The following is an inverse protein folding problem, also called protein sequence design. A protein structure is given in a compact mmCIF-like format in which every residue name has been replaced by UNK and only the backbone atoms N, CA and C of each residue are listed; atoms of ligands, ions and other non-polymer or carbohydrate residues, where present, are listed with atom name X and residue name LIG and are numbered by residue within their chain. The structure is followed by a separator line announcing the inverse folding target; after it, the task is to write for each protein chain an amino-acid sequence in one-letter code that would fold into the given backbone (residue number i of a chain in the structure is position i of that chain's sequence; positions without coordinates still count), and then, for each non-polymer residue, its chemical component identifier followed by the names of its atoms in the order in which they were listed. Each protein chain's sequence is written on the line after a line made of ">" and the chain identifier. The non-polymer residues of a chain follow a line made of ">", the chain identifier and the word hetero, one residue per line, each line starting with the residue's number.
data_IF_113124623519
#
_entry.id   IF_113124623519
#
_cell.length_a   1.000
_cell.length_b   1.000
_cell.length_c   1.000
_cell.angle_alpha   90.00
_cell.angle_beta   90.00
_cell.angle_gamma   90.00
#
_symmetry.space_group_name_H-M   'P 1'
#
loop_
_entity.id
_entity.type
_entity.pdbx_description
1 polymer ?
#
# COMPACT_ATOMS: atom_id res chain seq x y z
N UNK A 1 70.33 -0.57 -4.18
CA UNK A 1 69.93 -0.39 -5.54
C UNK A 1 69.01 1.51 -5.28
N UNK A 2 69.19 2.39 -5.93
CA UNK A 2 69.08 3.73 -6.03
C UNK A 2 67.37 3.54 -6.48
N UNK A 3 65.87 4.51 -5.51
CA UNK A 3 65.16 4.30 -6.05
C UNK A 3 64.75 5.33 -7.53
N UNK A 4 66.00 6.33 -7.89
CA UNK A 4 65.63 6.67 -9.31
C UNK A 4 66.29 5.65 -10.08
N UNK A 5 66.85 4.72 -9.95
CA UNK A 5 67.40 3.74 -11.08
C UNK A 5 65.70 2.63 -10.97
N UNK A 6 65.10 1.95 -10.18
CA UNK A 6 63.77 1.47 -10.16
C UNK A 6 62.70 2.13 -10.98
N UNK A 7 63.09 3.60 -10.93
CA UNK A 7 61.79 4.18 -11.74
C UNK A 7 62.31 4.25 -13.29
N UNK A 8 63.36 4.03 -13.42
CA UNK A 8 63.93 3.73 -15.09
C UNK A 8 64.04 2.60 -15.94
N UNK A 9 63.57 1.49 -15.09
CA UNK A 9 63.80 0.18 -15.81
C UNK A 9 61.95 0.16 -16.67
N UNK A 10 62.26 -1.01 -17.46
CA UNK A 10 61.58 -1.62 -17.88
C UNK A 10 60.62 -2.91 -17.31
N UNK A 11 59.41 -2.51 -17.30
CA UNK A 11 58.28 -4.39 -16.78
C UNK A 11 59.30 -5.14 -16.91
N UNK A 12 59.73 -5.81 -18.03
CA UNK A 12 60.80 -6.80 -17.94
C UNK A 12 61.72 -7.15 -17.08
N UNK A 13 62.47 -5.78 -16.57
CA UNK A 13 63.63 -5.83 -15.98
C UNK A 13 63.28 -5.74 -14.34
N UNK A 14 62.46 -5.29 -14.08
CA UNK A 14 62.10 -4.78 -12.75
C UNK A 14 61.39 -6.78 -12.54
N UNK A 15 60.43 -7.61 -13.49
CA UNK A 15 60.42 -8.84 -13.25
C UNK A 15 61.35 -9.36 -12.94
N UNK A 16 62.67 -9.76 -13.80
CA UNK A 16 63.94 -9.87 -13.07
C UNK A 16 64.71 -9.97 -12.27
N UNK A 17 64.51 -8.59 -11.06
CA UNK A 17 65.06 -8.10 -10.49
C UNK A 17 64.37 -8.67 -9.16
N UNK A 18 62.83 -8.86 -9.56
CA UNK A 18 61.97 -9.85 -8.51
C UNK A 18 62.47 -10.73 -8.58
N UNK A 19 62.48 -11.31 -9.42
CA UNK A 19 62.73 -13.28 -9.72
C UNK A 19 64.03 -13.35 -9.08
N UNK A 20 65.25 -12.47 -9.15
CA UNK A 20 66.41 -12.97 -8.64
C UNK A 20 66.49 -12.08 -7.43
N UNK A 21 66.00 -11.27 -6.30
CA UNK A 21 65.59 -10.94 -5.30
C UNK A 21 64.99 -12.57 -4.58
N UNK A 22 63.97 -13.06 -4.98
CA UNK A 22 63.27 -13.84 -4.76
C UNK A 22 63.88 -15.06 -4.36
N UNK A 23 64.91 -15.24 -5.69
CA UNK A 23 66.03 -16.87 -5.12
C UNK A 23 67.35 -16.22 -4.09
N UNK A 24 67.14 -15.48 -3.83
CA UNK A 24 67.87 -15.28 -2.63
C UNK A 24 67.66 -15.45 -1.59
N UNK A 25 66.66 -15.45 -1.17
CA UNK A 25 65.58 -15.13 0.07
C UNK A 25 65.23 -16.63 0.59
N UNK A 26 66.02 -16.71 2.06
CA UNK A 26 65.92 -17.78 2.60
C UNK A 26 64.89 -18.30 2.94
N UNK A 27 64.30 -19.75 3.07
CA UNK A 27 63.11 -20.39 3.06
C UNK A 27 62.30 -20.25 4.45
N UNK A 28 62.84 -19.20 5.47
CA UNK A 28 62.09 -18.60 6.55
C UNK A 28 61.59 -17.08 6.40
N UNK A 29 62.52 -16.30 4.99
CA UNK A 29 62.01 -15.19 4.56
C UNK A 29 60.68 -15.48 3.77
N UNK A 30 61.23 -16.03 2.91
CA UNK A 30 59.73 -16.86 1.97
C UNK A 30 58.35 -17.50 2.89
N UNK A 31 58.77 -17.90 3.90
CA UNK A 31 57.10 -18.14 4.63
C UNK A 31 56.95 -17.02 5.58
N UNK A 32 57.47 -16.05 5.73
CA UNK A 32 57.05 -15.03 6.37
C UNK A 32 56.52 -14.40 5.53
N UNK A 33 56.83 -13.86 4.27
CA UNK A 33 56.01 -13.11 3.08
C UNK A 33 54.79 -14.07 3.24
N UNK A 34 54.63 -15.56 2.68
CA UNK A 34 53.67 -16.15 2.51
C UNK A 34 52.32 -15.62 3.46
N UNK A 35 52.99 -15.86 5.01
CA UNK A 35 52.01 -15.71 5.93
C UNK A 35 51.83 -14.22 6.00
N UNK A 36 52.36 -12.70 5.78
CA UNK A 36 51.43 -11.81 6.22
C UNK A 36 51.12 -11.85 4.26
N UNK A 37 51.38 -12.14 3.58
CA UNK A 37 50.29 -12.10 2.00
C UNK A 37 49.21 -12.50 2.35
N UNK A 38 48.79 -13.95 3.13
CA UNK A 38 47.93 -14.53 3.55
C UNK A 38 47.26 -13.89 4.77
N UNK A 39 47.78 -13.06 5.59
CA UNK A 39 46.99 -12.15 6.46
C UNK A 39 46.07 -10.73 5.72
N UNK A 40 47.03 -10.30 4.76
CA UNK A 40 46.59 -8.92 3.48
C UNK A 40 45.27 -9.46 3.34
N UNK A 41 45.20 -10.49 2.65
CA UNK A 41 44.30 -11.54 1.47
C UNK A 41 43.19 -11.37 2.71
N UNK A 42 43.48 -12.02 3.85
CA UNK A 42 41.91 -12.04 4.86
C UNK A 42 41.54 -10.97 5.46
N UNK A 43 41.86 -9.61 5.42
CA UNK A 43 41.99 -8.73 5.91
C UNK A 43 41.19 -7.62 4.56
N UNK A 44 41.59 -7.85 3.29
CA UNK A 44 40.99 -7.26 2.54
C UNK A 44 39.66 -8.37 1.85
N UNK A 45 39.81 -9.12 1.54
CA UNK A 45 38.71 -10.00 1.85
C UNK A 45 37.48 -9.57 2.73
N UNK A 46 37.59 -9.67 4.14
CA UNK A 46 37.21 -9.84 4.88
C UNK A 46 36.29 -7.94 4.85
N UNK A 47 37.05 -6.72 4.49
CA UNK A 47 36.89 -5.44 4.06
C UNK A 47 36.00 -5.48 2.77
N UNK A 48 35.76 -5.60 1.92
CA UNK A 48 35.59 -6.12 0.63
C UNK A 48 33.76 -6.85 0.92
N UNK A 49 34.09 -7.99 1.46
CA UNK A 49 32.81 -8.12 2.35
C UNK A 49 31.62 -7.48 3.05
N UNK A 50 32.21 -6.72 4.08
CA UNK A 50 31.55 -5.30 4.66
C UNK A 50 31.41 -4.69 3.66
N UNK A 51 31.83 -4.36 2.83
CA UNK A 51 31.54 -2.89 1.63
C UNK A 51 30.37 -3.31 1.30
N UNK A 52 30.65 -4.25 0.50
CA UNK A 52 29.18 -5.25 -0.23
C UNK A 52 28.09 -5.25 0.35
N UNK A 53 28.35 -6.17 1.81
CA UNK A 53 27.29 -6.30 2.77
C UNK A 53 26.33 -5.28 3.24
N UNK A 54 27.55 -4.10 3.43
CA UNK A 54 26.84 -2.84 4.07
C UNK A 54 25.81 -1.70 2.87
N UNK A 55 26.72 -2.23 1.12
CA UNK A 55 25.84 -1.60 0.45
C UNK A 55 24.76 -2.62 -0.12
N UNK A 56 24.64 -3.57 0.50
CA UNK A 56 23.41 -4.61 -0.07
C UNK A 56 21.93 -4.34 1.49
N UNK A 57 22.91 -4.43 2.12
CA UNK A 57 21.45 -3.91 3.00
C UNK A 57 21.42 -2.55 2.77
N UNK A 58 22.35 -1.64 2.59
CA UNK A 58 21.99 0.23 2.45
C UNK A 58 20.67 0.09 1.20
N UNK A 59 20.73 -0.61 0.03
CA UNK A 59 19.87 -0.98 -0.82
C UNK A 59 19.11 -1.32 -0.67
N UNK A 60 18.47 -2.37 0.07
CA UNK A 60 17.37 -3.17 0.73
C UNK A 60 16.76 -2.09 1.66
N UNK A 61 17.12 -1.84 2.56
CA UNK A 61 16.56 -0.78 3.12
C UNK A 61 15.64 0.45 2.14
N UNK A 62 16.60 1.22 1.39
CA UNK A 62 16.23 1.98 0.88
C UNK A 62 15.20 1.73 -0.13
N UNK A 63 14.79 0.62 -1.03
CA UNK A 63 14.06 -0.22 -1.29
C UNK A 63 12.57 -0.61 -0.72
N UNK A 64 13.01 -1.04 0.33
CA UNK A 64 11.86 -1.43 1.37
C UNK A 64 11.18 -0.12 1.63
N UNK A 65 12.08 1.22 1.91
CA UNK A 65 11.75 2.31 2.52
C UNK A 65 10.88 2.55 1.54
N UNK A 66 11.07 2.65 0.68
CA UNK A 66 10.34 3.39 -0.73
C UNK A 66 8.65 2.72 -0.77
N UNK A 67 9.33 1.13 -0.76
CA UNK A 67 7.54 0.28 -1.57
C UNK A 67 6.97 0.51 -0.14
N UNK A 68 7.09 0.90 1.47
CA UNK A 68 6.51 1.62 2.46
C UNK A 68 5.90 2.81 2.33
N UNK A 69 6.90 3.97 2.11
CA UNK A 69 6.17 4.98 2.36
C UNK A 69 5.85 5.46 1.06
N UNK A 70 5.89 4.92 -0.19
CA UNK A 70 4.98 5.78 -1.53
C UNK A 70 3.32 5.21 -1.87
N UNK A 71 3.01 3.99 -1.13
CA UNK A 71 1.65 3.56 -0.95
C UNK A 71 0.84 4.25 0.09
N UNK A 72 1.87 4.38 1.46
CA UNK A 72 1.16 5.16 2.98
C UNK A 72 0.90 7.21 2.49
N UNK A 73 1.82 6.91 1.42
CA UNK A 73 1.84 9.01 1.59
C UNK A 73 0.46 9.06 -0.02
N UNK A 74 0.44 7.97 -0.42
CA UNK A 74 -0.68 8.44 -2.00
C UNK A 74 -1.87 8.15 -1.84
N UNK A 75 -1.88 6.70 -1.05
CA UNK A 75 -3.35 5.96 -0.63
C UNK A 75 -3.65 6.35 0.51
N UNK A 76 -4.55 7.14 0.59
CA UNK A 76 -5.23 6.96 2.34
C UNK A 76 -5.39 5.28 3.05
N UNK A 77 -5.01 5.34 4.17
CA UNK A 77 -5.25 4.30 4.08
C UNK A 77 -6.26 4.81 5.83
N UNK A 78 -7.31 3.45 6.04
CA UNK A 78 -8.21 3.69 7.15
C UNK A 78 -8.71 2.62 7.83
N UNK A 79 -8.72 3.26 9.28
CA UNK A 79 -9.14 1.77 9.97
C UNK A 79 -11.13 1.61 9.96
N UNK A 80 -11.44 0.98 9.59
CA UNK A 80 -12.61 0.72 9.75
C UNK A 80 -13.25 0.75 11.37
N UNK A 81 -14.53 2.03 11.55
CA UNK A 81 -14.84 1.78 12.97
C UNK A 81 -16.39 1.56 13.13
N UNK A 82 -17.05 0.34 13.50
CA UNK A 82 -18.44 0.35 14.02
C UNK A 82 -18.88 -0.47 12.92
N UNK A 83 -20.15 -1.23 12.94
CA UNK A 83 -20.74 -2.39 12.02
C UNK A 83 -21.80 -2.34 11.01
N UNK A 84 -21.71 -1.03 10.58
CA UNK A 84 -22.51 -0.67 9.73
C UNK A 84 -22.05 -0.97 8.09
N UNK A 85 -21.18 -1.41 7.93
CA UNK A 85 -20.74 -2.33 6.83
C UNK A 85 -20.42 -3.39 6.77
N UNK A 86 -21.05 -4.32 7.88
CA UNK A 86 -21.46 -5.94 7.71
C UNK A 86 -22.69 -6.23 7.17
N UNK A 87 -22.27 -7.22 6.32
CA UNK A 87 -20.78 -8.59 6.28
C UNK A 87 -19.39 -8.05 5.58
N UNK A 88 -19.74 -7.08 4.57
CA UNK A 88 -18.25 -6.77 4.17
C UNK A 88 -17.11 -6.64 4.48
N UNK A 89 -17.20 -5.49 5.57
CA UNK A 89 -16.22 -4.62 6.33
C UNK A 89 -16.34 -4.73 7.55
N UNK A 90 -15.73 -5.22 8.54
CA UNK A 90 -15.73 -5.54 9.68
C UNK A 90 -15.43 -4.27 10.62
N UNK A 91 -15.55 -3.83 11.90
CA UNK A 91 -14.93 -3.37 12.90
C UNK A 91 -13.85 -4.04 13.10
N UNK A 92 -12.52 -2.91 13.33
CA UNK A 92 -11.08 -2.61 13.15
C UNK A 92 -10.66 -3.08 12.18
N UNK A 93 -11.25 -3.36 10.43
CA UNK A 93 -10.49 -3.71 9.08
C UNK A 93 -9.58 -2.50 8.95
N UNK A 94 -8.81 -2.73 8.24
CA UNK A 94 -7.51 -1.62 7.71
C UNK A 94 -7.81 -1.86 6.17
N UNK A 95 -8.21 -0.94 5.68
CA UNK A 95 -8.50 -0.59 4.27
C UNK A 95 -7.60 0.25 3.45
N UNK A 96 -7.88 0.50 2.30
CA UNK A 96 -6.70 1.04 1.43
C UNK A 96 -8.19 1.71 0.12
N UNK A 97 -7.86 3.13 0.09
CA UNK A 97 -8.44 3.67 -0.76
C UNK A 97 -7.98 4.35 -1.99
N UNK A 98 -8.70 4.05 -2.86
CA UNK A 98 -8.08 4.82 -4.50
C UNK A 98 -8.82 6.11 -4.41
N UNK A 99 -8.18 7.24 -4.76
CA UNK A 99 -8.93 8.58 -5.56
C UNK A 99 -9.24 8.12 -7.08
N UNK A 100 -10.89 8.06 -7.48
CA UNK A 100 -11.34 8.32 -8.43
C UNK A 100 -12.69 9.35 -8.90
N UNK A 101 -13.01 9.23 -10.38
CA UNK A 101 -13.71 10.26 -10.85
C UNK A 101 -14.79 9.22 -11.35
N UNK A 102 -14.71 8.49 -11.50
CA UNK A 102 -15.90 7.31 -11.98
C UNK A 102 -16.03 6.62 -10.43
N UNK A 103 -17.64 6.53 -10.55
CA UNK A 103 -18.07 5.74 -9.52
C UNK A 103 -19.26 5.31 -10.50
N UNK A 104 -19.39 3.80 -9.51
CA UNK A 104 -20.60 3.46 -10.17
C UNK A 104 -20.95 2.80 -8.72
N UNK A 105 -22.39 2.39 -9.52
CA UNK A 105 -23.47 1.85 -7.89
C UNK A 105 -23.27 0.35 -7.85
N UNK A 106 -22.91 0.21 -6.29
CA UNK A 106 -22.13 -0.76 -5.75
C UNK A 106 -20.79 -0.89 -5.48
N UNK A 107 -20.16 0.87 -5.63
CA UNK A 107 -18.55 0.97 -4.91
C UNK A 107 -18.93 1.29 -3.61
N UNK A 108 -18.08 1.15 -2.89
CA UNK A 108 -17.37 1.66 -1.38
C UNK A 108 -17.06 2.44 -1.50
N UNK A 109 -17.46 3.86 -1.00
CA UNK A 109 -16.39 5.23 -0.71
C UNK A 109 -16.84 5.48 0.50
N UNK A 110 -15.86 6.10 1.02
CA UNK A 110 -15.23 6.72 2.04
C UNK A 110 -15.30 8.41 2.04
N UNK A 111 -16.30 9.09 2.68
CA UNK A 111 -16.73 10.20 2.85
C UNK A 111 -16.22 11.45 3.75
N UNK A 112 -16.27 12.13 3.76
CA UNK A 112 -16.26 13.42 4.92
C UNK A 112 -17.68 13.65 5.03
N UNK A 113 -18.50 13.43 6.72
CA UNK A 113 -19.76 13.55 7.07
C UNK A 113 -19.28 14.74 8.69
N UNK A 114 -19.11 15.88 8.43
CA UNK A 114 -19.14 16.66 9.59
C UNK A 114 -17.66 16.83 9.76
N UNK A 115 -16.94 16.03 11.04
CA UNK A 115 -15.28 15.99 10.94
C UNK A 115 -15.11 14.22 11.14
N UNK A 116 -15.75 13.36 11.31
CA UNK A 116 -15.95 12.24 10.46
C UNK A 116 -15.86 11.60 9.27
N UNK A 117 -14.92 10.45 9.11
CA UNK A 117 -14.87 9.69 8.05
C UNK A 117 -15.81 8.61 7.73
N UNK A 118 -16.89 8.51 6.90
CA UNK A 118 -17.77 7.37 7.23
C UNK A 118 -17.35 6.43 5.98
N UNK A 119 -17.96 5.69 6.17
CA UNK A 119 -17.65 4.23 4.51
C UNK A 119 -19.21 4.13 4.40
N UNK A 120 -19.83 3.95 3.47
CA UNK A 120 -20.56 3.88 2.68
C UNK A 120 -20.24 3.15 1.49
N UNK A 121 -21.56 2.43 0.82
CA UNK A 121 -21.89 1.79 -0.38
C UNK A 121 -22.85 2.74 -1.43
N UNK A 122 -21.97 3.00 -2.65
CA UNK A 122 -23.07 4.22 -3.42
C UNK A 122 -24.12 2.81 -3.91
N UNK A 123 -25.18 3.70 -3.60
CA UNK A 123 -26.38 2.86 -4.54
C UNK A 123 -27.25 3.28 -5.55
N UNK A 124 -26.78 4.82 -5.57
CA UNK A 124 -27.07 5.93 -7.50
C UNK A 124 -26.13 7.05 -7.28
N UNK A 125 -26.44 7.37 -8.41
CA UNK A 125 -25.71 8.66 -9.04
C UNK A 125 -26.81 9.75 -9.10
N UNK A 126 -26.29 10.83 -9.63
CA UNK A 126 -26.83 11.98 -9.71
C UNK A 126 -27.47 11.57 -10.49
N UNK A 127 -29.08 12.05 -10.46
CA UNK A 127 -30.25 12.29 -11.50
C UNK A 127 -31.22 10.64 -11.54
N UNK A 128 -30.03 9.76 -10.73
CA UNK A 128 -30.98 8.31 -10.17
C UNK A 128 -32.05 8.74 -9.28
N UNK A 129 -32.96 7.62 -9.88
CA UNK A 129 -34.06 7.53 -8.85
C UNK A 129 -34.41 6.39 -8.06
N UNK A 130 -34.25 6.50 -6.65
CA UNK A 130 -34.20 5.82 -5.81
C UNK A 130 -35.73 5.28 -5.50
N UNK A 131 -36.07 3.88 -5.04
CA UNK A 131 -37.17 3.48 -4.15
C UNK A 131 -36.99 2.55 -3.30
N UNK A 132 -37.28 2.28 -2.24
CA UNK A 132 -37.28 1.37 -1.18
C UNK A 132 -38.46 0.82 -0.82
N UNK A 133 -38.66 -0.30 -0.22
CA UNK A 133 -40.41 -0.70 0.32
C UNK A 133 -40.28 -1.03 1.32
N UNK A 134 -41.10 -1.50 1.96
CA UNK A 134 -41.26 -1.56 3.12
C UNK A 134 -40.40 -2.71 3.78
N UNK A 135 -40.02 -3.76 2.89
CA UNK A 135 -39.08 -4.98 2.91
C UNK A 135 -37.90 -4.61 3.03
N UNK A 136 -37.55 -3.19 2.69
CA UNK A 136 -36.27 -2.98 2.98
C UNK A 136 -35.87 -3.37 0.43
N UNK A 137 -36.48 -3.86 0.41
CA UNK A 137 -36.26 -4.06 -1.30
C UNK A 137 -35.41 -2.70 -2.06
N UNK A 138 -34.33 -2.45 -2.78
CA UNK A 138 -34.32 -0.85 -3.11
C UNK A 138 -34.01 -1.78 -4.43
N UNK A 139 -34.75 -0.35 -5.27
CA UNK A 139 -34.84 -0.08 -6.63
C UNK A 139 -34.10 1.11 -7.04
N UNK A 140 -33.19 1.09 -8.73
CA UNK A 140 -33.03 2.00 -9.05
C UNK A 140 -33.55 2.58 -10.19
N UNK A 141 -33.59 3.67 -10.45
CA UNK A 141 -34.86 4.05 -11.89
C UNK A 141 -35.61 2.74 -12.25
N UNK A 142 -36.09 2.37 -11.40
CA UNK A 142 -37.47 0.81 -11.51
C UNK A 142 -37.07 -0.20 -11.54
N UNK A 143 -35.61 -0.55 -11.46
CA UNK A 143 -34.91 -1.52 -11.66
C UNK A 143 -34.27 -2.49 -9.94
N UNK A 144 -34.84 -3.24 -10.03
CA UNK A 144 -34.50 -4.38 -8.67
C UNK A 144 -32.78 -3.95 -8.50
N UNK A 145 -32.53 -3.57 -7.91
CA UNK A 145 -30.66 -3.73 -7.35
C UNK A 145 -30.66 -5.02 -6.85
N UNK A 146 -29.48 -6.03 -7.40
CA UNK A 146 -28.93 -7.21 -6.72
C UNK A 146 -28.19 -6.97 -5.87
N UNK A 147 -28.04 -7.31 -4.66
CA UNK A 147 -27.24 -6.93 -3.59
C UNK A 147 -27.00 -8.33 -2.58
N UNK A 148 -25.92 -8.93 -3.24
CA UNK A 148 -25.22 -9.86 -2.59
C UNK A 148 -24.57 -9.53 -1.08
N UNK A 149 -24.57 -8.56 -0.76
CA UNK A 149 -23.51 -8.32 0.00
C UNK A 149 -24.58 -7.43 1.02
N UNK A 150 -25.45 -7.95 1.38
CA UNK A 150 -26.80 -7.57 2.59
C UNK A 150 -27.36 -9.18 2.39
N UNK A 151 -26.80 -9.42 4.16
CA UNK A 151 -27.36 -10.02 4.82
C UNK A 151 -29.24 -10.16 5.15
N UNK A 152 -29.70 -9.30 5.62
CA UNK A 152 -30.77 -8.48 5.98
C UNK A 152 -31.65 -7.66 5.43
N UNK A 153 -32.43 -7.71 4.88
CA UNK A 153 -33.27 -6.52 3.91
C UNK A 153 -34.10 -6.06 4.92
N UNK A 154 -34.25 -4.38 5.25
CA UNK A 154 -34.63 -3.36 5.99
C UNK A 154 -34.64 -2.27 5.63
N UNK A 155 -35.52 -1.64 5.96
CA UNK A 155 -35.91 -0.04 5.46
C UNK A 155 -35.43 0.79 6.38
N UNK A 156 -35.13 0.39 7.54
CA UNK A 156 -33.94 0.73 8.87
C UNK A 156 -34.58 1.70 9.16
N UNK A 157 -33.66 2.89 9.46
CA UNK A 157 -33.32 4.28 9.92
C UNK A 157 -34.05 5.05 8.51
N UNK A 158 -35.15 5.76 8.39
CA UNK A 158 -35.67 6.14 7.02
C UNK A 158 -36.83 7.41 7.36
N UNK A 159 -36.39 9.06 7.16
CA UNK A 159 -37.16 9.92 7.46
C UNK A 159 -37.30 10.65 5.83
N UNK A 160 -36.96 10.00 5.05
CA UNK A 160 -37.19 10.75 3.84
C UNK A 160 -38.21 9.56 2.78
N UNK A 161 -39.08 10.40 1.82
CA UNK A 161 -40.04 9.58 1.12
C UNK A 161 -39.09 8.80 -0.35
N UNK A 162 -39.88 8.39 -0.79
CA UNK A 162 -39.91 7.47 -2.10
C UNK A 162 -40.95 7.48 -3.08
N UNK A 163 -40.66 7.55 -4.27
CA UNK A 163 -39.23 7.54 -5.19
C UNK A 163 -38.46 9.36 -4.54
N UNK A 164 -37.29 9.24 -4.58
CA UNK A 164 -36.68 9.83 -4.21
C UNK A 164 -35.20 9.78 -5.48
N UNK A 165 -35.28 11.28 -5.89
CA UNK A 165 -34.15 11.59 -6.61
C UNK A 165 -32.90 12.18 -6.20
N UNK A 166 -31.75 11.45 -6.84
CA UNK A 166 -30.75 11.44 -6.37
C UNK A 166 -30.11 13.28 -6.94
N UNK A 167 -29.69 14.27 -6.11
CA UNK A 167 -29.56 15.49 -6.65
C UNK A 167 -28.11 15.49 -7.56
N UNK A 168 -27.97 16.84 -8.58
CA UNK A 168 -27.06 16.96 -9.36
C UNK A 168 -25.74 17.01 -8.33
N UNK A 169 -24.38 15.77 -8.54
CA UNK A 169 -23.10 15.82 -8.33
C UNK A 169 -23.43 15.53 -6.59
N UNK A 170 -24.61 14.88 -6.25
CA UNK A 170 -25.13 13.76 -5.20
C UNK A 170 -24.68 12.51 -5.66
N UNK A 171 -24.23 11.71 -4.39
CA UNK A 171 -24.84 10.16 -4.40
C UNK A 171 -25.42 9.53 -3.22
N UNK A 172 -26.15 8.42 -3.54
CA UNK A 172 -27.13 8.28 -2.28
C UNK A 172 -26.07 6.70 -1.74
N UNK A 173 -25.87 7.42 -0.68
CA UNK A 173 -25.14 5.90 -0.04
C UNK A 173 -26.19 5.21 0.75
N UNK A 174 -25.59 3.91 1.44
CA UNK A 174 -26.11 3.15 2.28
C UNK A 174 -25.59 2.43 3.22
N UNK A 175 -25.56 1.79 4.27
CA UNK A 175 -24.41 0.90 4.70
C UNK A 175 -24.88 -0.24 4.31
N UNK A 176 -24.12 -1.79 4.23
CA UNK A 176 -24.66 -2.91 4.04
C UNK A 176 -25.49 -3.32 4.75
N UNK A 177 -24.93 -3.31 6.68
CA UNK A 177 -25.77 -3.20 7.35
C UNK A 177 -27.25 -2.44 7.54
N UNK A 178 -28.25 -2.87 7.20
CA UNK A 178 -29.33 -2.38 6.63
C UNK A 178 -30.12 -1.59 7.88
N UNK A 179 -29.93 -2.35 9.01
CA UNK A 179 -30.92 -2.24 9.94
C UNK A 179 -29.74 -1.02 11.09
N UNK A 180 -28.98 -1.10 10.91
CA UNK A 180 -28.07 -0.05 11.91
C UNK A 180 -27.47 1.33 11.51
N UNK A 181 -27.65 0.52 10.01
CA UNK A 181 -26.96 2.43 9.09
C UNK A 181 -27.50 3.38 9.47
N UNK A 182 -26.92 4.25 9.68
CA UNK A 182 -27.13 5.83 9.52
C UNK A 182 -26.84 6.55 7.76
N UNK A 183 -27.68 6.50 7.10
CA UNK A 183 -27.03 7.15 5.94
C UNK A 183 -28.15 7.51 5.09
N UNK A 184 -27.95 7.95 3.38
CA UNK A 184 -28.57 9.04 2.63
C UNK A 184 -30.22 8.32 3.40
N UNK A 185 -30.60 7.45 3.94
CA UNK A 185 -32.44 7.45 3.95
C UNK A 185 -32.77 8.28 5.34
N UNK A 186 -31.05 8.86 6.06
CA UNK A 186 -32.17 9.60 6.92
C UNK A 186 -31.26 11.40 6.42
N UNK A 187 -32.40 12.25 6.88
CA UNK A 187 -32.32 13.29 6.30
C UNK A 187 -30.54 14.46 7.32
N UNK A 188 -30.31 13.56 7.81
CA UNK A 188 -29.35 13.66 8.80
C UNK A 188 -28.20 13.53 8.15
N UNK A 189 -27.76 12.89 7.54
CA UNK A 189 -26.28 12.29 6.25
C UNK A 189 -27.02 12.92 5.03
N UNK A 190 -28.04 12.80 4.32
CA UNK A 190 -28.62 12.79 3.19
C UNK A 190 -27.75 12.53 1.89
N UNK A 191 -27.60 12.78 0.40
CA UNK A 191 -26.50 12.40 -0.12
C UNK A 191 -25.57 13.27 -0.14
N UNK A 192 -24.74 12.46 -0.54
CA UNK A 192 -22.68 12.69 -0.77
C UNK A 192 -22.83 13.52 -1.60
N UNK A 193 -22.10 14.73 -1.21
CA UNK A 193 -21.42 15.84 -2.29
C UNK A 193 -19.92 15.16 -2.36
N UNK A 194 -19.81 15.02 -4.33
CA UNK A 194 -18.68 14.63 -4.69
C UNK A 194 -17.81 15.10 -4.27
N UNK A 195 -17.74 15.87 -3.66
CA UNK A 195 -16.38 16.60 -3.02
C UNK A 195 -16.34 16.33 -1.55
N UNK A 196 -17.12 15.43 -1.13
CA UNK A 196 -16.91 15.00 0.03
C UNK A 196 -16.18 13.97 -0.01
N UNK A 197 -16.26 13.30 -1.17
CA UNK A 197 -15.74 11.12 -1.02
C UNK A 197 -14.38 11.65 -1.14
N UNK A 198 -13.46 10.93 -0.43
CA UNK A 198 -12.27 10.68 -0.46
C UNK A 198 -11.52 9.84 -0.99
N UNK A 199 -12.23 8.76 -1.52
CA UNK A 199 -11.73 7.87 -2.45
C UNK A 199 -12.98 6.45 -2.49
N UNK A 200 -12.60 5.78 -2.97
CA UNK A 200 -13.39 4.40 -3.18
C UNK A 200 -12.28 2.94 -2.80
N UNK A 201 -13.15 2.86 -1.58
CA UNK A 201 -12.43 1.72 -1.25
C UNK A 201 -11.87 0.10 -2.07
N UNK A 202 -10.80 0.18 -2.10
CA UNK A 202 -10.10 -1.16 -3.13
C UNK A 202 -9.59 -2.28 -2.25
N UNK A 203 -9.00 -2.29 -1.31
CA UNK A 203 -8.23 -3.64 -0.81
C UNK A 203 -8.61 -3.36 0.74
N UNK A 204 -8.55 -4.84 1.65
CA UNK A 204 -8.51 -4.45 2.96
C UNK A 204 -7.04 -5.58 3.15
N UNK A 205 -6.58 -5.15 3.83
CA UNK A 205 -5.09 -5.18 4.06
C UNK A 205 -5.09 -5.51 5.47
N UNK A 206 -5.77 -5.72 6.58
CA UNK A 206 -6.07 -6.10 7.85
C UNK A 206 -7.44 -6.80 8.04
N UNK A 207 -7.67 -7.31 9.07
CA UNK A 207 -6.49 -9.02 8.85
C UNK A 207 -6.22 -9.73 7.76
N UNK A 208 -4.94 -10.45 7.82
CA UNK A 208 -4.16 -10.90 6.88
C UNK A 208 -4.99 -12.61 6.66
N UNK A 209 -6.36 -12.64 7.44
CA UNK A 209 -6.90 -13.82 7.32
C UNK A 209 -7.99 -13.54 6.40
N UNK A 210 -8.55 -11.75 6.11
CA UNK A 210 -9.25 -11.73 5.02
C UNK A 210 -8.90 -10.37 4.16
N UNK A 211 -7.40 -10.85 3.81
CA UNK A 211 -6.99 -9.93 3.04
C UNK A 211 -7.64 -10.50 1.17
N UNK A 212 -8.03 -8.96 0.81
CA UNK A 212 -8.93 -9.18 -0.21
C UNK A 212 -9.15 -7.86 -0.70
N UNK A 213 -9.08 -8.14 -2.25
CA UNK A 213 -9.67 -6.61 -3.05
C UNK A 213 -11.41 -7.06 -2.94
N UNK A 214 -11.46 -5.40 -2.53
CA UNK A 214 -13.29 -5.30 -2.40
C UNK A 214 -13.43 -4.25 -3.93
N UNK A 215 -14.67 -5.27 -4.38
CA UNK A 215 -15.54 -4.79 -5.55
C UNK A 215 -16.73 -3.81 -5.61
#
# INVERSE_FOLDING_TARGET
>A
MSERKLRRMSRTELIDVIDTLRQDETPQETEALRRVDAERKRLTERRRFWQVLRGTVSTLIVVAAIAVLLPTLLLPVLQVSGDSMNPTLQDRDVILLIKTDDWKTGDLCGFYWQNKLLLKRIIGGPGDVISIDTKGVVSVNGEVLDEPYVDELALGECDIEFPYQVPESRYFVMGDHRVTSIDSRSTVIGCVEKSQIVGKVFLRVWPLSSFSLIH
#
